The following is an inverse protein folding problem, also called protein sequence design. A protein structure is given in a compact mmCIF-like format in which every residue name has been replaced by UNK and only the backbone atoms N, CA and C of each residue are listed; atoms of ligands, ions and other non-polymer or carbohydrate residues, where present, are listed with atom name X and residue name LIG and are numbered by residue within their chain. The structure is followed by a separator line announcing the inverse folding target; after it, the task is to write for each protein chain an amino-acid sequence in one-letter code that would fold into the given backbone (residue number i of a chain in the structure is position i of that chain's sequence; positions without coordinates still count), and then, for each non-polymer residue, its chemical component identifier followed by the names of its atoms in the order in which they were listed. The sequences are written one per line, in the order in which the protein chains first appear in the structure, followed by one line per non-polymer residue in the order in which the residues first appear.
data_IF_886769380243
#
_entry.id   IF_886769380243
#
_cell.length_a   1.000
_cell.length_b   1.000
_cell.length_c   1.000
_cell.angle_alpha   90.00
_cell.angle_beta   90.00
_cell.angle_gamma   90.00
#
_symmetry.space_group_name_H-M   'P 1'
#
loop_
_entity.id
_entity.type
_entity.pdbx_description
1 polymer ?
#
# COMPACT_ATOMS: atom_id res chain seq x y z
N UNK A 1 -11.66 -0.03 -15.35
CA UNK A 1 -12.14 1.32 -14.79
C UNK A 1 -11.17 2.03 -14.07
N UNK A 2 -9.68 2.52 -14.85
CA UNK A 2 -8.54 3.01 -13.78
C UNK A 2 -9.15 3.67 -12.84
N UNK A 3 -8.28 3.25 -11.17
CA UNK A 3 -8.17 4.24 -10.29
C UNK A 3 -7.38 5.43 -10.55
N UNK A 4 -8.14 6.82 -10.46
CA UNK A 4 -7.04 7.53 -10.37
C UNK A 4 -6.70 8.34 -8.75
N UNK A 5 -5.88 7.84 -8.37
CA UNK A 5 -5.03 8.40 -7.12
C UNK A 5 -4.57 9.73 -6.88
N UNK A 6 -4.89 10.24 -8.13
CA UNK A 6 -4.23 11.93 -8.38
C UNK A 6 -5.02 12.56 -6.61
N UNK A 7 -6.40 12.54 -6.08
CA UNK A 7 -6.40 13.44 -5.24
C UNK A 7 -6.08 12.64 -3.74
N UNK A 8 -5.57 11.79 -3.61
CA UNK A 8 -4.77 11.29 -2.75
C UNK A 8 -5.19 10.63 -1.39
N UNK A 9 -5.71 9.74 -1.16
CA UNK A 9 -6.06 9.35 0.08
C UNK A 9 -4.94 9.10 1.30
N UNK A 10 -6.01 9.74 2.52
CA UNK A 10 -4.77 9.94 3.94
C UNK A 10 -4.25 8.23 4.21
N UNK A 11 -3.71 7.70 4.83
CA UNK A 11 -2.97 6.69 5.31
C UNK A 11 -4.12 6.79 6.64
N UNK A 12 -4.92 5.63 7.09
CA UNK A 12 -6.33 5.53 7.79
C UNK A 12 -4.90 5.49 9.47
N UNK A 13 -3.55 5.23 8.97
CA UNK A 13 -2.81 4.81 10.61
C UNK A 13 -2.25 5.78 11.16
N UNK A 14 -1.53 6.69 9.87
CA UNK A 14 -0.64 7.96 10.09
C UNK A 14 -0.98 9.17 9.30
N UNK A 15 -2.27 8.90 9.07
CA UNK A 15 -2.62 10.53 8.59
C UNK A 15 -1.94 11.00 7.00
N UNK A 16 -0.85 10.72 6.93
CA UNK A 16 -0.21 11.53 5.63
C UNK A 16 -0.74 10.83 4.69
N UNK A 17 -1.22 12.19 3.39
CA UNK A 17 -1.67 11.63 2.16
C UNK A 17 -0.50 10.91 1.24
N UNK A 18 -1.30 9.66 0.72
CA UNK A 18 -0.67 9.01 -0.51
C UNK A 18 -1.16 9.65 -1.59
N UNK A 19 -0.16 10.42 -2.42
CA UNK A 19 -0.33 10.73 -3.53
C UNK A 19 0.00 10.01 -5.09
N UNK A 20 0.66 8.69 -4.62
CA UNK A 20 0.70 8.12 -5.91
C UNK A 20 0.72 6.55 -5.37
N UNK A 21 0.20 5.77 -6.04
CA UNK A 21 0.79 4.16 -6.13
C UNK A 21 1.53 4.23 -7.63
N UNK A 22 2.94 3.33 -6.89
CA UNK A 22 3.95 3.12 -8.18
C UNK A 22 3.40 1.32 -8.69
N UNK A 23 2.72 1.05 -9.58
CA UNK A 23 2.21 -0.39 -9.87
C UNK A 23 3.61 -1.54 -9.83
N UNK A 24 3.98 -2.38 -9.49
CA UNK A 24 4.94 -3.45 -9.93
C UNK A 24 5.01 -4.44 -11.11
N UNK A 25 5.18 -3.92 -12.31
CA UNK A 25 5.47 -5.02 -13.22
C UNK A 25 4.94 -3.78 -14.92
N UNK A 26 5.38 -4.08 -16.28
CA UNK A 26 4.88 -3.20 -17.30
C UNK A 26 4.28 -4.70 -18.44
N UNK A 27 2.87 -4.10 -18.59
CA UNK A 27 2.67 -2.19 -18.80
C UNK A 27 1.67 -2.01 -16.97
N UNK A 28 2.27 -0.87 -16.75
CA UNK A 28 1.21 -0.75 -15.65
C UNK A 28 -0.18 -1.11 -15.37
N UNK A 29 -0.33 -1.95 -14.47
CA UNK A 29 -1.71 -2.30 -14.29
C UNK A 29 -2.51 -1.53 -13.39
N UNK A 30 -3.50 -1.05 -13.99
CA UNK A 30 -4.77 0.03 -12.67
C UNK A 30 -5.03 -1.02 -11.17
N UNK A 31 -4.76 0.03 -10.61
CA UNK A 31 -4.84 -0.14 -9.19
C UNK A 31 -6.68 -0.67 -9.57
N UNK A 32 -7.07 -1.88 -8.01
CA UNK A 32 -8.27 -2.10 -8.21
C UNK A 32 -8.71 -2.15 -6.87
N UNK A 33 -9.90 -2.08 -6.57
CA UNK A 33 -10.06 -2.48 -5.27
C UNK A 33 -10.03 -3.67 -4.98
N UNK A 34 -9.27 -3.85 -3.77
CA UNK A 34 -8.80 -5.22 -3.01
C UNK A 34 -7.38 -5.05 -3.45
N UNK A 35 -6.89 -4.30 -4.36
CA UNK A 35 -5.35 -4.02 -4.25
C UNK A 35 -4.52 -3.56 -3.19
N UNK A 36 -3.24 -4.18 -2.45
CA UNK A 36 -2.62 -3.69 -1.32
C UNK A 36 -1.85 -2.72 -1.83
N UNK A 37 -1.39 -1.90 -1.28
CA UNK A 37 -0.50 -0.81 -0.91
C UNK A 37 0.31 -0.71 -0.04
N UNK A 38 1.50 0.06 0.22
CA UNK A 38 2.21 -0.09 1.65
C UNK A 38 2.58 1.31 1.56
N UNK A 39 2.61 2.00 2.63
CA UNK A 39 2.22 3.48 3.17
C UNK A 39 4.01 3.86 3.21
N UNK A 40 4.45 4.36 2.30
CA UNK A 40 6.22 4.96 2.45
C UNK A 40 6.72 5.84 3.90
N UNK A 41 5.41 6.27 4.71
CA UNK A 41 5.92 6.89 5.77
C UNK A 41 5.67 6.44 6.86
N UNK A 42 4.59 5.37 7.26
CA UNK A 42 4.45 4.48 8.15
C UNK A 42 5.29 2.74 8.40
N UNK A 43 4.84 2.78 7.34
CA UNK A 43 5.29 1.22 6.61
C UNK A 43 3.95 0.37 6.79
N UNK A 44 2.75 0.57 7.04
CA UNK A 44 1.67 0.02 7.33
C UNK A 44 1.49 -0.39 5.71
N UNK A 45 0.23 -1.75 5.63
CA UNK A 45 -0.28 -2.22 4.41
C UNK A 45 -1.56 -1.96 4.54
N UNK A 46 -2.15 -1.48 3.13
CA UNK A 46 -3.46 -0.93 2.88
C UNK A 46 -4.00 -1.77 2.19
N UNK A 47 -4.81 -2.02 2.09
CA UNK A 47 -6.10 -2.72 1.18
C UNK A 47 -6.66 -1.50 0.47
N UNK A 48 -6.75 -1.16 -0.77
CA UNK A 48 -7.76 -0.50 -1.84
C UNK A 48 -9.05 -0.53 -1.77
N UNK A 49 -10.17 -0.18 -1.20
CA UNK A 49 -11.52 -0.44 -0.90
C UNK A 49 -12.53 0.03 -2.14
N UNK A 50 -12.05 0.78 -3.09
CA UNK A 50 -12.51 1.80 -3.93
C UNK A 50 -11.88 2.40 -4.82
N UNK A 51 -12.61 2.75 -5.79
CA UNK A 51 -11.80 3.54 -7.03
C UNK A 51 -11.73 5.01 -6.99
N UNK A 52 -12.52 5.27 -5.66
CA UNK A 52 -12.14 6.40 -5.05
C UNK A 52 -10.67 7.15 -4.60
N UNK A 53 -9.91 5.85 -4.12
CA UNK A 53 -8.64 5.47 -3.75
C UNK A 53 -9.18 5.58 -1.95
N UNK A 54 -10.06 4.96 -1.70
CA UNK A 54 -10.46 5.16 -0.10
C UNK A 54 -9.51 3.54 0.42
N UNK A 55 -9.22 3.92 1.84
CA UNK A 55 -7.94 2.82 1.97
C UNK A 55 -8.31 2.26 3.28
N UNK A 56 -7.75 1.53 3.84
CA UNK A 56 -8.75 0.06 5.42
C UNK A 56 -6.82 -0.06 5.63
N UNK A 57 -6.28 -0.21 6.95
CA UNK A 57 -5.39 -1.02 7.43
C UNK A 57 -5.94 -2.89 6.71
N UNK A 58 -4.56 -3.33 6.28
CA UNK A 58 -4.66 -5.06 6.13
C UNK A 58 -4.87 -5.74 7.29
N UNK A 59 -5.91 -6.33 7.60
CA UNK A 59 -5.97 -7.48 8.87
C UNK A 59 -4.64 -8.48 9.05
N UNK A 60 -4.59 -8.81 9.79
CA UNK A 60 -3.40 -10.10 9.92
C UNK A 60 -4.40 -11.45 9.55
N UNK A 61 -5.16 -11.70 9.36
CA UNK A 61 -5.64 -12.53 8.96
C UNK A 61 -6.10 -12.82 7.17
N UNK A 62 -5.67 -11.59 6.88
CA UNK A 62 -5.39 -11.18 5.24
C UNK A 62 -3.86 -11.53 4.87
N UNK A 63 -3.19 -10.58 6.10
CA UNK A 63 -1.78 -10.93 5.53
C UNK A 63 -1.19 -12.28 6.14
N UNK A 64 -2.26 -13.09 6.81
CA UNK A 64 -1.93 -14.70 6.85
C UNK A 64 -2.09 -15.48 5.95
N UNK A 65 -3.14 -15.12 4.77
CA UNK A 65 -3.65 -15.50 3.49
C UNK A 65 -3.13 -15.63 2.47
N UNK A 66 -2.13 -14.84 2.69
CA UNK A 66 -0.92 -14.33 1.22
C UNK A 66 -0.37 -14.98 0.74
N UNK A 67 0.30 -15.58 0.01
CA UNK A 67 1.33 -16.60 -0.41
C UNK A 67 2.57 -15.81 0.31
N UNK A 68 3.43 -17.10 0.53
CA UNK A 68 4.92 -16.90 1.16
C UNK A 68 5.62 -16.31 0.41
N UNK A 69 5.92 -15.99 -0.98
CA UNK A 69 7.04 -14.75 -1.88
C UNK A 69 6.31 -13.54 -1.67
N UNK A 70 5.03 -12.90 -1.13
CA UNK A 70 4.28 -11.53 -1.20
C UNK A 70 4.35 -11.28 0.25
N UNK A 71 4.34 -12.49 1.26
CA UNK A 71 4.16 -11.75 2.45
C UNK A 71 6.57 -11.29 3.22
N UNK A 72 6.99 -11.88 2.36
CA UNK A 72 8.50 -12.17 2.31
C UNK A 72 8.97 -10.76 1.72
N UNK A 73 8.09 -10.12 0.54
CA UNK A 73 9.03 -9.18 -0.10
C UNK A 73 8.30 -7.86 0.58
N UNK A 74 6.36 -8.18 1.16
CA UNK A 74 5.78 -7.18 1.87
C UNK A 74 6.81 -6.60 3.08
N UNK A 75 7.49 -7.93 3.46
CA UNK A 75 8.36 -7.58 5.08
C UNK A 75 9.34 -6.86 4.57
N UNK A 76 10.15 -7.02 3.15
CA UNK A 76 11.61 -6.43 3.04
C UNK A 76 10.99 -5.04 2.27
N UNK A 77 10.32 -4.56 1.79
CA UNK A 77 9.63 -3.54 1.38
C UNK A 77 9.49 -2.37 2.48
N UNK A 78 8.83 -3.06 3.98
CA UNK A 78 8.53 -2.57 5.12
C UNK A 78 9.94 -2.07 5.83
N UNK A 79 10.74 -2.97 5.91
CA UNK A 79 12.24 -3.25 6.40
C UNK A 79 12.68 -2.16 5.74
N UNK A 80 13.07 -1.88 4.69
CA UNK A 80 13.17 -1.00 3.71
C UNK A 80 12.78 0.89 4.50
N UNK A 81 11.64 0.71 4.42
CA UNK A 81 11.01 1.78 4.70
C UNK A 81 10.93 2.33 6.25
N UNK A 82 10.93 1.30 7.02
CA UNK A 82 11.23 1.84 8.40
C UNK A 82 13.00 2.24 8.66
N UNK A 83 13.51 1.88 7.99
CA UNK A 83 15.58 1.70 7.95
C UNK A 83 15.49 3.18 7.36
N UNK A 84 14.79 3.82 6.19
CA UNK A 84 15.36 4.47 5.86
C UNK A 84 14.41 5.96 5.61
N UNK A 85 12.99 5.81 6.23
CA UNK A 85 12.02 6.77 6.76
C UNK A 85 12.82 7.72 8.35
N UNK A 86 13.87 7.36 8.79
CA UNK A 86 14.90 7.93 9.84
C UNK A 86 15.65 9.13 9.58
N UNK A 87 15.23 9.77 8.01
CA UNK A 87 15.81 10.92 8.59
C UNK A 87 14.57 11.79 9.24
N UNK A 88 15.50 12.18 10.53
CA UNK A 88 15.09 13.45 11.12
C UNK A 88 15.30 14.82 10.15
#
# INVERSE_FOLDING_TARGET
MSINLSKGAPCPTCGHKLDRATPVGFPAPSVNPGDITVCAYCADVLVVLDTDGNLRKMTEQEEIALEDDTRERLSYIQLVIKNHGRRA
#
